data_IF_466674969680
#
_entry.id   IF_466674969680
#
_cell.length_a   1.000
_cell.length_b   1.000
_cell.length_c   1.000
_cell.angle_alpha   90.00
_cell.angle_beta   90.00
_cell.angle_gamma   90.00
#
_symmetry.space_group_name_H-M   'P 1'
#
loop_
_entity.id
_entity.type
_entity.pdbx_description
1 polymer ?
#
# COMPACT_ATOMS: atom_id res chain seq x y z
N UNK A 1 -24.31 -1.41 34.60
CA UNK A 1 -23.86 -2.86 33.94
C UNK A 1 -22.66 -2.49 33.52
N UNK A 2 -21.70 -3.41 33.90
CA UNK A 2 -20.40 -3.12 34.16
C UNK A 2 -20.16 -3.50 32.62
N UNK A 3 -18.95 -2.84 31.29
CA UNK A 3 -18.30 -3.65 31.07
C UNK A 3 -16.84 -3.25 31.53
N UNK A 4 -16.78 -4.56 31.93
CA UNK A 4 -15.02 -5.27 32.40
C UNK A 4 -14.35 -4.95 31.18
N UNK A 5 -13.28 -3.16 31.58
CA UNK A 5 -12.06 -3.41 30.49
C UNK A 5 -11.22 -4.44 31.25
N UNK A 6 -11.14 -5.86 30.40
CA UNK A 6 -10.20 -6.85 30.86
C UNK A 6 -8.51 -6.23 30.15
N UNK A 7 -7.59 -6.53 31.05
CA UNK A 7 -6.28 -6.00 30.59
C UNK A 7 -5.86 -6.67 29.49
N UNK A 8 -5.52 -6.38 28.38
CA UNK A 8 -5.01 -7.48 27.51
C UNK A 8 -3.41 -7.23 27.88
N UNK A 9 -2.88 -8.84 27.86
CA UNK A 9 -1.04 -8.54 27.75
C UNK A 9 -0.81 -7.95 26.84
N UNK A 10 0.14 -7.23 27.19
CA UNK A 10 1.33 -6.76 26.03
C UNK A 10 1.63 -8.08 25.02
N UNK A 11 1.71 -7.84 23.87
CA UNK A 11 2.35 -8.61 22.45
C UNK A 11 1.32 -9.65 21.23
N UNK A 12 -0.08 -8.94 21.54
CA UNK A 12 -0.95 -9.82 20.65
C UNK A 12 -0.99 -8.58 19.24
N UNK A 13 -0.48 -9.22 17.79
CA UNK A 13 -0.29 -8.30 17.06
C UNK A 13 -1.95 -8.26 16.71
N UNK A 14 -2.64 -9.17 16.38
CA UNK A 14 -4.17 -9.05 16.31
C UNK A 14 -4.95 -9.79 17.63
N UNK A 15 -6.58 -8.75 17.88
CA UNK A 15 -7.29 -9.68 18.27
C UNK A 15 -7.73 -10.57 17.79
N UNK A 16 -8.55 -11.62 18.83
CA UNK A 16 -9.95 -12.67 18.57
C UNK A 16 -10.95 -12.31 19.11
N UNK A 17 -11.98 -11.87 18.64
CA UNK A 17 -13.29 -12.45 19.14
C UNK A 17 -13.58 -13.65 19.72
N UNK A 18 -14.26 -13.72 20.76
CA UNK A 18 -15.11 -14.77 21.25
C UNK A 18 -15.60 -15.91 20.08
N UNK A 19 -16.80 -14.65 19.49
CA UNK A 19 -17.37 -15.55 18.46
C UNK A 19 -16.11 -16.12 17.00
N UNK A 20 -15.74 -15.43 17.03
CA UNK A 20 -14.41 -16.05 15.67
C UNK A 20 -14.25 -17.30 16.29
N UNK A 21 -13.50 -16.83 17.62
CA UNK A 21 -12.56 -18.06 17.95
C UNK A 21 -13.12 -19.23 17.94
N UNK A 22 -14.78 -19.34 18.46
CA UNK A 22 -15.34 -20.25 18.38
C UNK A 22 -15.59 -21.10 16.72
N UNK A 23 -15.89 -20.26 16.23
CA UNK A 23 -15.51 -20.94 14.44
C UNK A 23 -14.41 -21.07 14.50
N UNK A 24 -13.34 -20.83 14.59
CA UNK A 24 -11.93 -21.52 14.38
C UNK A 24 -11.66 -22.83 15.16
N UNK A 25 -11.97 -23.01 16.45
CA UNK A 25 -12.18 -23.69 16.64
C UNK A 25 -12.79 -25.06 16.87
N UNK A 26 -14.31 -24.42 16.06
CA UNK A 26 -14.81 -25.76 15.07
C UNK A 26 -14.32 -26.21 13.85
N UNK A 27 -13.50 -25.01 13.13
CA UNK A 27 -12.92 -25.90 12.05
C UNK A 27 -11.55 -26.52 12.39
N UNK A 28 -10.55 -26.40 13.37
CA UNK A 28 -9.58 -26.97 14.02
C UNK A 28 -10.01 -28.41 14.96
N UNK A 29 -11.15 -28.64 15.48
CA UNK A 29 -11.78 -29.74 15.77
C UNK A 29 -12.47 -30.87 14.76
N UNK A 30 -12.37 -30.28 13.53
CA UNK A 30 -12.91 -31.81 12.05
C UNK A 30 -11.49 -31.91 11.49
N UNK A 31 -10.30 -31.07 12.14
CA UNK A 31 -8.87 -31.97 11.61
C UNK A 31 -8.65 -32.78 12.36
N UNK A 32 -7.98 -33.88 12.36
CA UNK A 32 -7.50 -35.05 12.16
C UNK A 32 -6.15 -34.77 13.91
N UNK A 33 -5.33 -33.77 13.55
CA UNK A 33 -4.30 -33.10 14.36
C UNK A 33 -4.52 -31.70 14.89
N UNK A 34 -6.01 -31.35 14.97
CA UNK A 34 -6.17 -30.07 15.14
C UNK A 34 -5.39 -29.30 16.27
N UNK A 35 -5.20 -30.08 17.01
CA UNK A 35 -3.69 -29.85 18.39
C UNK A 35 -2.72 -29.10 18.34
N UNK A 36 -2.09 -29.58 16.72
CA UNK A 36 -0.79 -29.19 16.07
C UNK A 36 -0.80 -28.19 15.07
N UNK A 37 -2.09 -27.63 15.23
CA UNK A 37 -2.74 -26.77 14.17
C UNK A 37 -2.94 -25.59 14.66
N UNK A 38 -2.15 -24.52 14.15
CA UNK A 38 -2.47 -22.97 14.31
C UNK A 38 -2.85 -21.75 13.40
N UNK A 39 -3.95 -20.88 13.35
CA UNK A 39 -4.42 -20.27 12.99
C UNK A 39 -3.56 -19.18 12.25
N UNK A 40 -3.32 -19.65 10.80
CA UNK A 40 -2.30 -18.12 9.72
C UNK A 40 -2.92 -17.57 9.45
N UNK A 41 -2.78 -15.92 9.96
CA UNK A 41 -3.41 -15.10 9.41
C UNK A 41 -2.36 -14.16 8.59
N UNK A 42 -2.64 -13.65 7.61
CA UNK A 42 -1.56 -13.06 6.51
C UNK A 42 -2.16 -12.61 6.06
N UNK A 43 -1.52 -10.65 5.35
CA UNK A 43 -1.83 -10.19 4.45
C UNK A 43 -1.63 -10.75 3.00
N UNK A 44 -2.64 -10.85 2.03
CA UNK A 44 -1.74 -11.70 0.98
C UNK A 44 -1.82 -10.42 -0.24
N UNK A 45 -2.50 -9.65 0.03
CA UNK A 45 -2.38 -7.95 -0.74
C UNK A 45 -3.17 -7.02 0.07
N UNK A 46 -3.68 -5.78 -1.25
CA UNK A 46 -3.95 -4.89 -1.19
C UNK A 46 -5.34 -5.12 -2.17
N UNK A 47 -6.66 -4.57 -2.04
CA UNK A 47 -8.01 -4.02 -2.83
C UNK A 47 -7.84 -2.97 -3.03
N UNK A 48 -8.56 -2.69 -4.06
CA UNK A 48 -9.17 -1.28 -4.49
C UNK A 48 -10.64 -1.50 -4.19
N UNK A 49 -11.08 -0.54 -3.01
CA UNK A 49 -12.90 -0.72 -2.54
C UNK A 49 -12.95 0.32 -3.57
N UNK A 50 -14.91 -0.10 -3.80
CA UNK A 50 -15.38 0.83 -4.49
C UNK A 50 -15.80 2.32 -3.74
N UNK A 51 -15.35 2.45 -2.87
CA UNK A 51 -14.74 3.92 -2.02
C UNK A 51 -13.73 4.58 -2.59
N UNK A 52 -12.93 4.03 -3.81
CA UNK A 52 -11.82 4.65 -3.99
C UNK A 52 -10.85 4.58 -2.83
N UNK A 53 -10.61 3.99 -2.23
CA UNK A 53 -9.97 3.35 -0.99
C UNK A 53 -8.75 2.21 -1.01
N UNK A 54 -8.17 1.69 -0.46
CA UNK A 54 -7.10 0.93 -0.48
C UNK A 54 -7.46 -0.29 1.24
N UNK A 55 -8.00 -1.14 0.94
CA UNK A 55 -8.08 -2.09 1.77
C UNK A 55 -7.05 -3.48 1.85
N UNK A 56 -6.48 -4.01 2.88
CA UNK A 56 -5.56 -5.07 2.55
C UNK A 56 -6.54 -6.31 2.61
N UNK A 57 -6.43 -6.96 1.79
CA UNK A 57 -6.62 -8.48 1.40
C UNK A 57 -6.10 -9.51 2.18
N UNK A 58 -6.69 -10.40 2.64
CA UNK A 58 -6.29 -11.66 4.28
C UNK A 58 -6.72 -13.01 3.58
N UNK A 59 -5.44 -13.84 3.84
CA UNK A 59 -5.35 -15.10 3.61
C UNK A 59 -5.97 -15.82 5.30
N UNK A 60 -6.66 -16.50 5.40
CA UNK A 60 -7.34 -17.48 6.46
C UNK A 60 -6.75 -18.52 6.29
N UNK A 61 -5.52 -19.38 6.68
CA UNK A 61 -5.32 -20.89 6.48
C UNK A 61 -4.51 -21.70 7.61
N UNK A 62 -5.18 -22.85 8.40
CA UNK A 62 -4.55 -23.77 9.18
C UNK A 62 -3.28 -24.02 8.92
N UNK A 63 -1.88 -23.87 9.56
CA UNK A 63 -0.77 -24.39 9.75
C UNK A 63 -0.27 -24.88 11.15
N UNK A 64 0.39 -25.94 10.68
CA UNK A 64 1.31 -26.94 11.26
C UNK A 64 2.22 -25.78 12.51
N UNK A 65 2.16 -25.81 13.29
CA UNK A 65 3.29 -25.33 14.66
C UNK A 65 4.48 -25.88 14.64
N UNK A 66 4.83 -26.97 13.85
CA UNK A 66 6.43 -27.65 14.03
C UNK A 66 6.76 -27.27 12.52
N UNK A 67 6.32 -26.31 11.50
CA UNK A 67 6.56 -25.87 10.34
C UNK A 67 6.81 -24.65 9.83
N UNK A 68 7.10 -23.53 11.14
CA UNK A 68 7.45 -22.61 10.93
C UNK A 68 8.25 -21.67 9.99
N UNK A 69 7.65 -20.04 9.61
CA UNK A 69 8.97 -19.76 8.92
C UNK A 69 9.60 -19.04 9.55
N UNK A 70 10.81 -18.52 9.10
CA UNK A 70 11.67 -17.93 9.83
C UNK A 70 10.96 -16.01 9.93
N UNK A 71 10.96 -15.54 10.61
CA UNK A 71 10.42 -14.41 11.06
C UNK A 71 9.17 -14.14 11.22
N UNK A 72 7.74 -15.83 11.35
CA UNK A 72 6.51 -15.66 11.72
C UNK A 72 6.58 -15.39 13.40
N UNK A 73 5.22 -14.51 13.85
CA UNK A 73 4.80 -14.31 14.99
C UNK A 73 3.88 -15.14 15.55
N UNK A 74 4.41 -15.90 16.32
CA UNK A 74 3.33 -17.00 16.71
C UNK A 74 2.96 -16.29 18.42
N UNK A 75 1.25 -16.02 18.56
CA UNK A 75 0.80 -16.04 20.32
C UNK A 75 -0.41 -17.04 20.73
N UNK A 76 -0.72 -16.75 21.52
CA UNK A 76 -2.02 -17.44 22.55
C UNK A 76 -2.79 -15.86 22.42
N UNK A 77 -4.28 -16.58 21.79
CA UNK A 77 -5.33 -15.34 22.19
C UNK A 77 -6.48 -16.07 22.18
N UNK A 78 -7.49 -15.88 22.89
CA UNK A 78 -9.01 -16.50 22.98
C UNK A 78 -8.81 -18.50 23.18
N UNK A 79 -7.45 -18.54 23.52
CA UNK A 79 -7.37 -20.07 23.60
C UNK A 79 -6.62 -20.55 22.29
N UNK A 80 -6.47 -19.85 21.55
CA UNK A 80 -6.22 -20.49 19.86
C UNK A 80 -4.42 -19.93 20.25
N UNK A 81 -3.67 -20.80 19.06
CA UNK A 81 -2.50 -20.16 18.83
C UNK A 81 -2.58 -19.44 17.49
N UNK A 82 -2.04 -18.30 17.25
CA UNK A 82 -2.06 -17.46 16.34
C UNK A 82 -0.76 -17.66 15.96
N UNK A 83 -0.98 -17.43 14.39
CA UNK A 83 0.63 -17.64 13.19
C UNK A 83 0.32 -15.75 12.75
N UNK A 84 1.46 -14.90 12.47
CA UNK A 84 1.29 -14.25 11.81
C UNK A 84 2.47 -13.77 11.14
N UNK A 85 3.12 -14.18 9.85
CA UNK A 85 3.73 -13.45 9.50
C UNK A 85 4.71 -12.61 9.85
N UNK A 86 5.77 -12.54 9.66
CA UNK A 86 6.69 -11.12 9.85
C UNK A 86 6.48 -9.82 9.37
N UNK A 87 5.97 -9.54 7.82
CA UNK A 87 5.56 -9.16 6.74
C UNK A 87 4.07 -8.47 6.55
N UNK A 88 3.43 -9.10 7.63
CA UNK A 88 2.19 -8.97 7.93
C UNK A 88 1.65 -8.56 9.35
N UNK A 89 2.78 -8.55 10.37
CA UNK A 89 2.85 -7.83 11.48
C UNK A 89 2.78 -6.69 11.59
N UNK A 90 3.16 -5.84 11.10
CA UNK A 90 2.96 -4.53 10.63
C UNK A 90 1.54 -3.53 10.73
N UNK A 91 1.00 -4.27 9.70
CA UNK A 91 -0.21 -4.17 9.13
C UNK A 91 -1.18 -4.79 9.75
N UNK A 92 -1.15 -5.88 10.37
CA UNK A 92 -1.91 -6.46 11.52
C UNK A 92 -2.12 -5.75 12.41
N UNK A 93 -1.32 -4.72 13.53
CA UNK A 93 -1.13 -4.61 14.06
C UNK A 93 -2.20 -3.98 14.45
N UNK A 94 -2.87 -3.93 16.04
CA UNK A 94 -4.21 -3.69 16.64
C UNK A 94 -5.61 -4.13 15.52
N UNK A 95 -5.68 -5.08 14.46
CA UNK A 95 -6.64 -5.49 14.14
C UNK A 95 -7.24 -6.67 14.60
N UNK A 96 -8.29 -6.62 14.69
CA UNK A 96 -9.57 -7.87 15.01
C UNK A 96 -10.42 -8.35 14.24
N UNK A 97 -10.37 -10.18 14.06
CA UNK A 97 -10.97 -10.93 13.64
C UNK A 97 -11.99 -11.07 14.59
N UNK A 98 -12.93 -10.88 13.21
CA UNK A 98 -14.72 -11.14 14.29
C UNK A 98 -15.33 -11.91 13.16
N UNK A 99 -16.66 -12.26 13.54
CA UNK A 99 -18.08 -12.50 12.75
C UNK A 99 -18.43 -11.65 11.99
N UNK A 100 -19.04 -11.98 10.75
CA UNK A 100 -19.94 -10.86 9.89
C UNK A 100 -21.14 -10.87 10.83
N UNK A 101 -21.96 -9.23 10.95
CA UNK A 101 -22.95 -9.17 11.37
C UNK A 101 -24.16 -9.79 11.06
N UNK A 102 -23.81 -10.46 9.45
CA UNK A 102 -24.80 -11.45 9.05
C UNK A 102 -24.56 -12.68 9.36
N UNK A 103 -24.80 -13.79 10.16
CA UNK A 103 -25.00 -14.98 10.51
C UNK A 103 -24.93 -15.91 9.64
N UNK A 104 -25.99 -15.39 8.21
CA UNK A 104 -25.43 -16.22 7.22
C UNK A 104 -24.77 -16.02 6.12
N UNK A 105 -24.06 -14.76 6.38
CA UNK A 105 -22.88 -14.79 5.59
C UNK A 105 -21.38 -16.00 5.69
N UNK A 106 -21.67 -16.29 6.91
CA UNK A 106 -20.36 -17.77 7.02
C UNK A 106 -19.09 -17.02 7.24
N UNK A 107 -18.29 -17.39 7.27
CA UNK A 107 -16.83 -17.37 7.79
C UNK A 107 -16.96 -15.90 8.89
N UNK A 108 -15.09 -15.84 8.67
CA UNK A 108 -14.68 -14.65 8.98
C UNK A 108 -14.41 -13.49 8.61
N UNK A 109 -14.36 -12.43 9.62
CA UNK A 109 -13.84 -11.10 8.58
C UNK A 109 -12.90 -10.24 9.78
N UNK A 110 -11.76 -9.51 9.31
CA UNK A 110 -10.95 -8.80 9.63
C UNK A 110 -11.63 -7.17 9.89
N UNK A 111 -11.30 -6.68 10.77
CA UNK A 111 -11.77 -5.01 10.89
C UNK A 111 -10.41 -4.70 11.69
N UNK A 112 -9.36 -4.50 10.33
CA UNK A 112 -8.33 -3.44 10.32
C UNK A 112 -8.14 -1.90 10.93
N UNK A 113 -7.60 -1.30 11.99
CA UNK A 113 -7.82 0.09 11.61
C UNK A 113 -6.36 1.20 10.93
N UNK A 114 -5.77 -0.18 10.32
CA UNK A 114 -4.70 -0.06 9.81
C UNK A 114 -5.42 0.06 8.31
N UNK A 115 -4.54 1.14 7.77
CA UNK A 115 -4.98 0.79 6.05
C UNK A 115 -3.78 0.96 5.45
N UNK A 116 -3.58 0.48 4.21
CA UNK A 116 -2.19 0.50 3.64
C UNK A 116 -2.15 1.63 2.97
N UNK A 117 -0.80 2.48 3.73
CA UNK A 117 -0.42 3.74 3.30
C UNK A 117 0.26 4.11 1.84
N UNK A 118 -0.45 4.91 1.29
CA UNK A 118 0.00 5.28 -0.32
C UNK A 118 1.55 5.14 -0.59
N UNK A 119 2.09 5.22 0.91
CA UNK A 119 3.80 5.38 0.79
C UNK A 119 3.90 3.96 0.36
N UNK A 120 3.49 2.59 0.61
CA UNK A 120 3.70 0.89 0.95
C UNK A 120 3.25 1.48 -0.58
N UNK A 121 2.29 1.59 -1.67
CA UNK A 121 2.38 1.91 -3.31
C UNK A 121 3.41 2.11 -3.70
N UNK A 122 5.01 1.67 -3.17
CA UNK A 122 5.93 1.67 -3.77
C UNK A 122 5.97 0.30 -3.62
N UNK A 123 5.24 -0.18 -4.34
CA UNK A 123 5.81 -1.81 -5.00
C UNK A 123 6.54 -1.06 -6.41
N UNK A 124 7.66 -0.65 -5.98
CA UNK A 124 8.56 -1.08 -6.95
C UNK A 124 8.91 -2.80 -6.91
N UNK A 125 7.94 -3.37 -7.10
CA UNK A 125 8.35 -4.39 -7.58
C UNK A 125 9.18 -4.60 -8.31
N UNK A 126 10.73 -5.15 -7.82
CA UNK A 126 12.34 -5.68 -8.62
C UNK A 126 11.60 -5.90 -10.17
N UNK A 127 10.37 -5.61 -11.17
CA UNK A 127 10.36 -6.46 -11.66
C UNK A 127 9.46 -5.05 -12.71
N UNK A 128 9.19 -3.88 -12.20
CA UNK A 128 8.96 -2.43 -13.30
C UNK A 128 10.01 -1.70 -14.22
N UNK A 129 10.27 -1.57 -15.16
CA UNK A 129 10.85 -0.29 -15.63
C UNK A 129 11.46 0.56 -15.51
N UNK A 130 12.30 1.36 -15.68
CA UNK A 130 12.73 2.84 -14.75
C UNK A 130 11.40 3.32 -15.10
N UNK A 131 11.06 3.33 -16.32
CA UNK A 131 9.74 3.92 -17.29
C UNK A 131 8.66 4.24 -16.27
N UNK A 132 8.16 2.78 -15.71
CA UNK A 132 7.13 2.62 -14.95
C UNK A 132 7.25 3.21 -13.62
N UNK A 133 8.06 3.16 -12.75
CA UNK A 133 8.60 3.97 -11.77
C UNK A 133 8.36 5.52 -11.28
N UNK A 134 8.97 6.09 -12.57
CA UNK A 134 8.90 7.41 -12.93
C UNK A 134 8.00 7.65 -13.38
N UNK A 135 6.79 6.89 -14.06
CA UNK A 135 5.63 7.14 -14.78
C UNK A 135 4.86 7.56 -13.38
N UNK A 136 4.52 6.41 -12.27
CA UNK A 136 4.16 6.48 -11.17
C UNK A 136 4.21 7.88 -10.52
N UNK A 137 5.46 8.25 -9.87
CA UNK A 137 6.38 9.35 -9.34
C UNK A 137 5.72 10.43 -9.92
N UNK A 138 5.48 10.47 -11.21
CA UNK A 138 4.78 11.43 -11.84
C UNK A 138 3.56 11.99 -11.57
N UNK A 139 2.61 10.56 -11.74
CA UNK A 139 1.19 10.59 -11.72
C UNK A 139 0.96 11.10 -10.35
N UNK A 140 1.46 10.39 -9.19
CA UNK A 140 0.86 10.62 -7.44
C UNK A 140 1.72 11.40 -6.91
N UNK A 141 3.07 12.32 -7.36
CA UNK A 141 3.28 12.74 -6.11
C UNK A 141 3.58 14.09 -7.16
N UNK A 142 4.25 13.71 -8.60
CA UNK A 142 5.03 15.61 -8.80
C UNK A 142 3.59 16.20 -9.10
N UNK A 143 2.36 15.88 -10.60
CA UNK A 143 1.58 16.16 -10.64
C UNK A 143 0.44 16.88 -9.83
N UNK A 144 0.48 16.39 -8.82
CA UNK A 144 -0.64 16.68 -7.64
C UNK A 144 -0.03 17.95 -6.86
N UNK A 145 0.99 18.34 -6.70
CA UNK A 145 2.08 19.22 -6.61
C UNK A 145 2.44 20.83 -7.49
N UNK A 146 2.28 20.27 -8.82
CA UNK A 146 2.35 21.24 -9.86
C UNK A 146 0.69 21.71 -10.06
N UNK A 147 -0.35 20.67 -10.01
CA UNK A 147 -1.67 21.35 -10.41
C UNK A 147 -1.69 22.39 -9.44
N UNK A 148 -1.76 21.96 -8.51
CA UNK A 148 -1.65 23.47 -7.47
C UNK A 148 -1.38 24.92 -7.76
N UNK A 149 -0.02 24.80 -9.04
CA UNK A 149 0.52 26.10 -9.77
C UNK A 149 -0.17 25.96 -10.84
N UNK A 150 -1.14 25.13 -11.42
CA UNK A 150 -1.70 25.27 -12.48
C UNK A 150 -0.72 24.20 -13.99
N UNK A 151 0.44 23.92 -13.23
CA UNK A 151 1.39 22.93 -13.87
C UNK A 151 1.02 21.49 -13.70
N UNK A 152 1.57 21.02 -14.72
CA UNK A 152 2.18 19.09 -15.25
C UNK A 152 3.15 18.99 -15.46
N UNK A 153 3.39 17.69 -15.57
CA UNK A 153 4.74 16.99 -16.59
C UNK A 153 4.14 15.30 -17.17
N UNK A 154 4.45 14.94 -17.86
CA UNK A 154 3.94 13.70 -18.77
C UNK A 154 5.30 13.05 -18.98
N UNK A 155 5.63 12.00 -19.03
CA UNK A 155 6.48 11.12 -19.52
C UNK A 155 6.28 10.86 -20.91
N UNK A 156 7.71 11.17 -21.65
CA UNK A 156 7.24 10.97 -22.84
C UNK A 156 8.22 9.32 -23.03
N UNK A 157 9.31 9.27 -22.66
CA UNK A 157 10.54 8.53 -23.15
C UNK A 157 11.61 8.33 -21.75
N UNK A 158 11.84 7.12 -21.54
CA UNK A 158 12.95 6.45 -20.93
C UNK A 158 14.25 6.43 -21.87
N UNK A 159 15.39 7.01 -22.04
CA UNK A 159 16.35 6.14 -22.63
C UNK A 159 17.89 6.21 -22.19
N UNK A 160 18.77 5.08 -21.73
CA UNK A 160 19.64 5.01 -21.10
C UNK A 160 19.81 5.88 -19.60
N UNK A 161 20.02 6.72 -19.23
CA UNK A 161 19.66 7.09 -17.57
C UNK A 161 18.92 8.31 -17.54
N UNK A 162 18.51 8.94 -18.47
CA UNK A 162 17.59 9.99 -18.78
C UNK A 162 16.14 10.08 -18.67
N UNK A 163 15.28 10.77 -18.20
CA UNK A 163 13.90 10.97 -18.40
C UNK A 163 13.62 11.95 -19.30
N UNK A 164 12.60 11.58 -20.63
CA UNK A 164 12.41 12.70 -21.23
C UNK A 164 11.00 13.22 -20.88
N UNK A 165 10.71 14.18 -20.48
CA UNK A 165 9.44 14.86 -20.00
C UNK A 165 9.29 15.97 -20.46
N UNK A 166 7.58 16.32 -21.01
CA UNK A 166 7.02 17.22 -21.55
C UNK A 166 6.31 17.81 -20.10
N UNK A 167 6.98 19.12 -20.32
CA UNK A 167 6.39 20.31 -19.01
C UNK A 167 5.43 21.10 -19.13
N UNK A 168 4.16 21.55 -19.12
CA UNK A 168 3.64 22.76 -19.20
C UNK A 168 3.14 22.83 -18.12
N UNK A 169 2.02 24.35 -18.05
CA UNK A 169 1.25 25.24 -17.84
C UNK A 169 2.08 26.08 -16.40
N UNK A 170 1.14 26.79 -15.46
CA UNK A 170 1.30 27.69 -14.65
C UNK A 170 1.69 28.89 -14.81
N UNK A 171 2.43 29.28 -16.18
CA UNK A 171 2.14 30.79 -16.94
C UNK A 171 2.75 30.88 -18.19
N UNK A 172 1.72 31.63 -18.91
CA UNK A 172 1.75 31.41 -20.07
C UNK A 172 2.40 32.56 -20.43
N UNK A 173 4.02 32.17 -20.75
CA UNK A 173 4.92 33.14 -21.09
C UNK A 173 6.32 33.80 -19.99
N UNK A 174 6.37 33.06 -18.88
CA UNK A 174 7.39 33.03 -17.94
C UNK A 174 8.70 32.10 -18.01
N UNK A 175 9.54 32.50 -18.95
CA UNK A 175 11.20 31.78 -19.10
C UNK A 175 11.43 31.44 -17.59
N UNK A 176 11.20 32.30 -16.36
CA UNK A 176 12.02 32.14 -14.77
C UNK A 176 10.86 31.29 -14.41
N UNK A 177 9.26 30.98 -14.91
CA UNK A 177 9.23 29.60 -14.17
C UNK A 177 9.65 28.08 -15.29
N UNK A 178 9.56 28.22 -16.10
CA UNK A 178 10.38 26.72 -16.88
C UNK A 178 11.88 26.03 -15.93
N UNK A 179 12.50 26.80 -15.43
CA UNK A 179 13.77 26.32 -14.72
C UNK A 179 13.45 26.10 -13.65
N UNK A 180 12.86 26.57 -13.14
CA UNK A 180 12.70 26.71 -11.60
C UNK A 180 11.52 25.25 -11.33
N UNK A 181 10.60 24.84 -12.40
CA UNK A 181 9.79 23.95 -12.71
C UNK A 181 10.63 22.58 -13.42
N UNK A 182 11.35 22.61 -14.25
CA UNK A 182 12.55 21.78 -14.17
C UNK A 182 13.17 21.36 -13.14
N UNK A 183 13.79 22.54 -12.51
CA UNK A 183 14.59 22.18 -10.78
C UNK A 183 14.04 21.42 -10.37
N UNK A 184 12.91 21.37 -9.52
CA UNK A 184 12.23 21.20 -8.91
C UNK A 184 11.25 19.21 -8.89
N UNK A 185 10.93 19.46 -10.30
CA UNK A 185 10.99 18.06 -10.81
C UNK A 185 12.37 17.31 -10.70
N UNK A 186 13.52 17.68 -11.13
CA UNK A 186 14.41 16.88 -11.52
C UNK A 186 14.78 16.48 -9.85
N UNK A 187 15.03 17.51 -9.07
CA UNK A 187 15.50 17.25 -7.64
C UNK A 187 14.62 15.50 -7.07
N UNK A 188 12.99 16.29 -7.00
CA UNK A 188 12.34 14.99 -6.79
C UNK A 188 12.11 13.28 -7.43
N UNK A 189 12.87 13.59 -8.84
CA UNK A 189 13.21 12.12 -9.60
C UNK A 189 14.23 11.56 -9.34
N UNK A 190 15.52 12.77 -8.83
CA UNK A 190 16.86 12.03 -8.39
C UNK A 190 16.72 11.67 -6.92
N UNK A 191 15.68 11.54 -6.21
CA UNK A 191 15.48 11.51 -4.76
C UNK A 191 14.26 10.20 -4.60
N UNK A 192 13.84 9.44 -5.48
CA UNK A 192 12.68 8.91 -6.09
C UNK A 192 13.12 7.65 -7.02
N UNK A 193 14.16 7.96 -7.97
CA UNK A 193 14.27 7.39 -8.82
C UNK A 193 16.18 7.56 -9.27
N UNK A 194 16.70 7.21 -8.43
CA UNK A 194 18.53 7.45 -8.74
C UNK A 194 18.91 6.82 -9.76
N UNK A 195 18.72 6.30 -10.58
CA UNK A 195 18.92 5.59 -11.87
C UNK A 195 18.71 6.08 -13.05
N UNK A 196 17.73 7.58 -12.67
CA UNK A 196 17.42 8.72 -13.59
C UNK A 196 18.64 9.66 -13.20
N UNK A 197 20.03 10.25 -14.06
CA UNK A 197 20.88 10.96 -13.94
C UNK A 197 20.76 12.58 -14.22
N UNK A 198 19.70 12.60 -15.64
CA UNK A 198 19.69 13.55 -16.38
C UNK A 198 17.43 13.83 -16.33
N UNK A 199 17.57 14.80 -16.49
CA UNK A 199 16.10 15.43 -16.86
C UNK A 199 16.30 15.98 -17.86
N UNK A 200 15.66 15.63 -19.44
CA UNK A 200 15.23 16.53 -20.37
C UNK A 200 13.82 16.81 -20.75
N UNK A 201 13.85 18.05 -20.99
CA UNK A 201 12.43 18.85 -20.99
C UNK A 201 12.57 18.51 -22.65
N UNK A 202 11.29 17.89 -23.01
CA UNK A 202 11.35 18.13 -24.34
C UNK A 202 10.40 19.18 -25.71
N UNK A 203 9.57 20.16 -24.34
CA UNK A 203 8.73 21.00 -24.34
C UNK A 203 9.81 22.20 -25.29
N UNK A 204 8.47 22.18 -25.93
CA UNK A 204 8.99 23.58 -27.49
C UNK A 204 8.77 24.67 -26.56
N UNK A 205 9.69 25.27 -25.82
CA UNK A 205 10.06 26.38 -25.22
C UNK A 205 10.08 27.61 -25.94
N UNK A 206 10.23 27.67 -27.12
CA UNK A 206 10.52 28.94 -28.14
C UNK A 206 9.26 29.03 -28.80
N UNK A 207 8.08 28.55 -28.69
CA UNK A 207 7.15 28.77 -29.32
C UNK A 207 6.29 29.82 -28.28
N UNK A 208 7.33 30.67 -28.05
CA UNK A 208 6.74 31.82 -27.38
C UNK A 208 6.39 33.20 -28.81
N UNK A 209 5.56 33.20 -29.82
CA UNK A 209 4.64 33.75 -31.02
C UNK A 209 3.24 33.24 -30.98
N UNK A 210 2.46 34.43 -30.72
CA UNK A 210 0.91 34.88 -30.13
C UNK A 210 0.76 34.58 -31.83
N UNK A 211 -0.73 34.05 -32.43
CA UNK A 211 -1.60 34.36 -33.24
C UNK A 211 -2.86 34.15 -32.67
N UNK A 212 -3.91 35.40 -31.77
CA UNK A 212 -4.98 35.51 -31.56
C UNK A 212 -5.73 35.84 -33.02
N UNK A 213 -7.06 35.56 -33.38
CA UNK A 213 -7.75 36.11 -34.75
C UNK A 213 -7.47 35.73 -35.96
N UNK A 214 -8.06 34.53 -36.73
CA UNK A 214 -8.99 35.16 -37.38
C UNK A 214 -10.60 34.13 -37.56
#
# INVERSE_FOLDING_TARGET
MTTDTKPVPATSVLQVTDEAAEVVRGALGEEDDGAALGLRVAVSGTEMSPSMTFEFSYDLSLHELDDLHTGDVTYEVAGLTVIVPGDSVENLTGATLDVPSNPLQGGLVIRNPNRPDMADRIDLSESGSVAERLQDLLNNHVNPSLASHGGYVELVKVEDSKAFLLMGGGCQGCTMSAATLHQGVAAIISQHVPEILDVIDVTDHAAGENPFYQ
#
